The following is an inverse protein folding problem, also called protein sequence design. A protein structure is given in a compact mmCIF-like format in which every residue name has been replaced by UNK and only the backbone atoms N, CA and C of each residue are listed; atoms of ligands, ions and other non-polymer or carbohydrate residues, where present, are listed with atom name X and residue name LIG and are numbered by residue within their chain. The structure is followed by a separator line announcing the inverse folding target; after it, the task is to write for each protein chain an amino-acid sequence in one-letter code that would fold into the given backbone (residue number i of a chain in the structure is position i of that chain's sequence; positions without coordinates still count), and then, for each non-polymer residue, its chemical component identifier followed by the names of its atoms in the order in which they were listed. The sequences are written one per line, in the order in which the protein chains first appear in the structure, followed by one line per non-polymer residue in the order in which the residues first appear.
data_IF_387488486096
#
_entry.id   IF_387488486096
#
_cell.length_a   1.000
_cell.length_b   1.000
_cell.length_c   1.000
_cell.angle_alpha   90.00
_cell.angle_beta   90.00
_cell.angle_gamma   90.00
#
_symmetry.space_group_name_H-M   'P 1'
#
loop_
_entity.id
_entity.type
_entity.pdbx_description
1 polymer ?
#
# COMPACT_ATOMS: atom_id res chain seq x y z
N UNK A 1 16.39 11.49 23.09
CA UNK A 1 15.63 11.46 22.49
C UNK A 1 15.70 11.31 20.51
N UNK A 2 16.68 11.87 20.41
CA UNK A 2 17.00 11.47 18.63
C UNK A 2 16.86 9.95 18.32
N UNK A 3 16.93 8.91 18.76
CA UNK A 3 17.05 7.66 18.28
C UNK A 3 15.34 7.13 17.50
N UNK A 4 14.63 8.05 18.96
CA UNK A 4 13.23 7.52 19.22
C UNK A 4 12.70 7.86 18.00
N UNK A 5 13.00 9.07 17.40
CA UNK A 5 12.02 9.64 16.22
C UNK A 5 12.62 9.08 14.78
N UNK A 6 13.68 8.65 14.94
CA UNK A 6 14.40 8.02 13.68
C UNK A 6 13.31 6.81 13.63
N UNK A 7 13.49 5.93 14.72
CA UNK A 7 12.95 4.79 14.92
C UNK A 7 11.24 4.38 14.76
N UNK A 8 10.49 5.43 15.47
CA UNK A 8 8.96 5.55 15.49
C UNK A 8 8.16 5.67 14.08
N UNK A 9 9.17 5.59 13.16
CA UNK A 9 8.85 6.16 11.44
C UNK A 9 8.80 4.77 10.86
N UNK A 10 9.85 3.99 11.05
CA UNK A 10 9.67 2.84 10.40
C UNK A 10 9.16 1.59 11.56
N UNK A 11 8.94 1.76 12.52
CA UNK A 11 7.80 0.86 12.81
C UNK A 11 6.78 1.01 12.60
N UNK A 12 6.01 2.61 12.35
CA UNK A 12 4.91 2.59 11.42
C UNK A 12 4.28 2.18 9.95
N UNK A 13 6.06 2.22 9.41
CA UNK A 13 6.01 1.49 8.28
C UNK A 13 5.80 0.68 8.20
N UNK A 14 6.63 -0.27 8.87
CA UNK A 14 6.89 -1.97 9.48
C UNK A 14 5.29 -2.47 9.90
N UNK A 15 4.96 -1.73 10.53
CA UNK A 15 3.72 -2.51 11.23
C UNK A 15 2.71 -2.32 9.72
N UNK A 16 2.38 -1.49 9.15
CA UNK A 16 1.58 -0.95 7.63
C UNK A 16 1.37 -2.12 6.68
N UNK A 17 3.03 -2.06 6.73
CA UNK A 17 3.62 -3.67 5.57
C UNK A 17 2.98 -4.99 6.51
N UNK A 18 3.45 -5.03 7.40
CA UNK A 18 2.84 -6.51 8.34
C UNK A 18 1.31 -6.70 8.14
N UNK A 19 0.73 -5.55 8.37
CA UNK A 19 -0.86 -5.79 8.60
C UNK A 19 -1.34 -5.94 7.12
N UNK A 20 -0.74 -5.34 6.10
CA UNK A 20 -1.31 -5.51 4.70
C UNK A 20 -1.00 -6.90 4.34
N UNK A 21 0.46 -7.31 4.42
CA UNK A 21 0.89 -8.97 4.30
C UNK A 21 -0.12 -9.83 4.92
N UNK A 22 -0.11 -9.44 6.11
CA UNK A 22 -1.03 -10.29 6.75
C UNK A 22 -2.43 -10.48 6.31
N UNK A 23 -3.39 -9.08 5.95
CA UNK A 23 -4.52 -9.44 5.73
C UNK A 23 -4.40 -9.99 4.13
N UNK A 24 -3.73 -9.73 3.72
CA UNK A 24 -3.56 -10.23 2.14
C UNK A 24 -4.12 -11.81 2.35
N UNK A 25 -2.54 -12.23 3.07
CA UNK A 25 -2.40 -13.67 3.47
C UNK A 25 -3.91 -14.50 3.87
N UNK A 26 -4.09 -14.12 4.85
CA UNK A 26 -5.13 -14.56 5.04
C UNK A 26 -6.65 -14.62 4.13
N UNK A 27 -6.66 -13.60 3.39
CA UNK A 27 -7.96 -13.41 2.60
C UNK A 27 -7.45 -14.28 0.86
N UNK A 28 -6.36 -14.63 1.22
CA UNK A 28 -5.74 -15.66 0.26
C UNK A 28 -5.89 -16.73 0.29
N UNK A 29 -5.74 -17.65 1.45
CA UNK A 29 -5.97 -18.35 2.72
C UNK A 29 -7.58 -19.11 2.39
N UNK A 30 -8.19 -18.23 2.42
CA UNK A 30 -9.74 -17.74 2.85
C UNK A 30 -10.44 -18.02 1.55
N UNK A 31 -9.84 -17.90 0.59
CA UNK A 31 -10.55 -18.03 -0.93
C UNK A 31 -11.31 -16.60 -0.87
N UNK A 32 -11.06 -15.81 0.28
CA UNK A 32 -12.47 -14.42 -0.29
C UNK A 32 -11.35 -13.40 -1.15
N UNK A 33 -9.92 -13.59 -1.53
CA UNK A 33 -9.59 -12.72 -2.25
C UNK A 33 -10.03 -12.78 -4.21
N UNK A 34 -10.96 -11.99 -4.40
CA UNK A 34 -11.39 -12.39 -6.23
C UNK A 34 -10.27 -12.22 -7.02
N UNK A 35 -10.10 -13.47 -7.39
CA UNK A 35 -9.25 -13.79 -8.23
C UNK A 35 -9.89 -13.16 -9.74
N UNK A 36 -9.51 -12.01 -10.49
CA UNK A 36 -9.82 -11.98 -11.73
C UNK A 36 -9.99 -13.01 -13.04
N UNK A 37 -11.03 -13.65 -13.43
CA UNK A 37 -10.94 -14.64 -14.09
C UNK A 37 -10.19 -14.67 -15.86
N UNK A 38 -9.76 -13.16 -15.81
CA UNK A 38 -8.69 -13.17 -17.22
C UNK A 38 -7.14 -12.52 -16.18
N UNK A 39 -6.71 -12.89 -16.78
CA UNK A 39 -4.95 -12.63 -16.79
C UNK A 39 -4.36 -11.52 -16.76
N UNK A 40 -4.63 -10.45 -18.14
CA UNK A 40 -4.61 -9.38 -18.29
C UNK A 40 -5.13 -8.52 -16.74
N UNK A 41 -7.02 -8.71 -16.82
CA UNK A 41 -7.32 -7.94 -15.37
C UNK A 41 -6.54 -8.25 -13.84
N UNK A 42 -5.57 -9.66 -13.94
CA UNK A 42 -5.22 -10.13 -12.43
C UNK A 42 -4.24 -8.82 -12.51
N UNK A 43 -3.22 -8.85 -13.64
CA UNK A 43 -2.13 -7.71 -13.80
C UNK A 43 -2.67 -6.86 -13.68
N UNK A 44 -3.54 -6.20 -13.74
CA UNK A 44 -4.06 -4.87 -13.55
C UNK A 44 -4.46 -4.72 -12.31
N UNK A 45 -4.74 -5.47 -11.93
CA UNK A 45 -5.49 -5.66 -9.92
C UNK A 45 -4.02 -5.45 -9.46
N UNK A 46 -2.85 -6.53 -9.51
CA UNK A 46 -1.94 -6.67 -8.78
C UNK A 46 -0.82 -5.36 -9.46
N UNK A 47 -1.03 -4.95 -10.07
CA UNK A 47 -0.50 -3.14 -10.29
C UNK A 47 -1.22 -2.20 -9.29
N UNK A 48 -2.17 -1.86 -8.66
CA UNK A 48 -2.84 -1.14 -7.86
C UNK A 48 -1.58 -1.17 -6.59
N UNK A 49 -1.26 -2.24 -6.34
CA UNK A 49 -0.31 -2.15 -5.04
C UNK A 49 0.40 -1.45 -5.10
N UNK A 50 1.70 -1.75 -6.27
CA UNK A 50 2.61 -0.97 -6.42
C UNK A 50 2.59 0.24 -7.29
N UNK A 51 1.37 1.03 -7.87
CA UNK A 51 1.30 1.99 -8.13
C UNK A 51 0.44 2.87 -7.30
N UNK A 52 -0.11 2.66 -5.87
CA UNK A 52 -0.49 3.31 -4.60
C UNK A 52 0.54 3.49 -4.33
N UNK A 53 1.85 2.88 -3.93
CA UNK A 53 2.96 2.98 -3.17
C UNK A 53 3.57 4.40 -4.12
N UNK A 54 3.77 4.20 -5.68
CA UNK A 54 4.39 5.03 -6.32
C UNK A 54 3.69 6.83 -6.10
N UNK A 55 2.11 6.71 -6.10
CA UNK A 55 1.48 7.96 -6.22
C UNK A 55 1.86 8.24 -4.48
N UNK A 56 1.69 7.73 -3.50
CA UNK A 56 2.08 8.16 -2.56
C UNK A 56 3.78 8.03 -1.71
N UNK A 57 4.78 7.88 -2.64
CA UNK A 57 6.11 8.47 -2.76
C UNK A 57 5.99 10.00 -3.63
N UNK A 58 5.34 9.76 -4.35
CA UNK A 58 5.29 11.16 -4.96
C UNK A 58 4.35 12.45 -4.21
N UNK A 59 3.36 12.06 -3.68
CA UNK A 59 3.08 12.52 -2.38
C UNK A 59 4.08 12.95 -1.24
N UNK A 60 4.31 12.03 -1.07
CA UNK A 60 5.46 12.15 -0.39
C UNK A 60 6.97 13.24 -0.48
N UNK A 61 6.90 13.29 -1.71
CA UNK A 61 8.27 14.06 -2.25
C UNK A 61 8.20 15.24 -2.20
N UNK A 62 6.53 15.47 -2.89
CA UNK A 62 5.89 17.09 -3.12
C UNK A 62 6.18 17.41 -1.49
N UNK A 63 5.36 17.14 -0.07
CA UNK A 63 5.89 17.40 1.23
C UNK A 63 7.14 17.21 1.74
N UNK A 64 8.16 16.55 1.21
CA UNK A 64 9.52 16.14 1.48
C UNK A 64 10.07 17.91 0.74
N UNK A 65 9.71 18.62 -0.61
CA UNK A 65 10.36 19.83 -0.89
C UNK A 65 10.13 21.12 -0.20
N UNK A 66 8.81 20.49 0.63
CA UNK A 66 8.61 21.97 1.72
C UNK A 66 8.92 21.49 2.81
N UNK A 67 9.69 20.40 3.47
CA UNK A 67 10.06 19.87 4.78
C UNK A 67 11.16 19.13 4.65
N UNK A 68 12.63 19.80 4.08
CA UNK A 68 13.39 18.85 3.53
C UNK A 68 14.18 17.76 4.54
N UNK A 69 14.07 18.39 5.83
CA UNK A 69 14.90 17.90 6.88
C UNK A 69 14.32 16.43 7.30
N UNK A 70 12.87 16.57 7.11
CA UNK A 70 11.98 15.07 7.15
C UNK A 70 11.72 14.17 5.86
N UNK A 71 12.12 15.05 4.74
CA UNK A 71 11.92 14.46 3.44
C UNK A 71 12.10 12.88 3.51
N UNK A 72 12.95 12.18 4.12
CA UNK A 72 12.92 10.80 3.63
C UNK A 72 12.15 10.05 4.63
N UNK A 73 11.86 10.96 5.69
CA UNK A 73 10.30 9.92 6.24
C UNK A 73 9.00 10.54 5.44
N UNK A 74 8.50 11.56 5.12
CA UNK A 74 7.59 12.23 4.04
C UNK A 74 7.07 10.78 2.88
N UNK A 75 8.50 11.08 2.69
CA UNK A 75 8.64 9.76 1.30
C UNK A 75 8.05 8.16 2.09
N UNK A 76 8.81 7.94 2.66
CA UNK A 76 8.43 6.75 3.69
C UNK A 76 7.15 6.61 4.08
N UNK A 77 6.67 7.33 4.60
CA UNK A 77 5.20 7.37 5.18
C UNK A 77 4.49 7.63 4.37
N UNK A 78 4.41 8.00 2.80
CA UNK A 78 3.91 8.47 2.14
C UNK A 78 3.81 7.09 0.97
N UNK A 79 4.80 6.47 0.98
CA UNK A 79 4.83 5.19 0.39
C UNK A 79 4.26 3.91 0.99
N UNK A 80 4.63 3.93 2.42
CA UNK A 80 3.84 2.86 3.33
C UNK A 80 2.16 2.96 3.39
N UNK A 81 1.77 4.78 3.40
CA UNK A 81 0.27 5.06 3.27
C UNK A 81 -0.41 4.41 2.45
N UNK A 82 0.38 5.15 0.80
CA UNK A 82 0.07 4.32 -0.38
C UNK A 82 0.55 3.31 -0.72
N UNK A 83 0.59 2.07 -0.39
CA UNK A 83 0.90 0.65 -0.07
C UNK A 83 -0.53 0.26 -0.07
N UNK A 84 -0.78 1.27 1.50
CA UNK A 84 -2.02 0.51 2.08
C UNK A 84 -3.23 1.04 1.32
N UNK A 85 -3.38 2.20 0.59
CA UNK A 85 -4.89 2.80 -0.45
C UNK A 85 -4.89 1.96 -1.32
N UNK A 86 -3.22 1.46 -1.38
CA UNK A 86 -3.20 0.30 -2.98
C UNK A 86 -3.67 -0.69 -2.95
N UNK A 87 -3.38 -1.52 -1.50
CA UNK A 87 -4.27 -2.82 -1.09
C UNK A 87 -5.87 -2.23 -1.05
N UNK A 88 -5.93 -1.41 -0.94
CA UNK A 88 -7.46 -1.31 -0.63
C UNK A 88 -8.66 -1.35 -2.00
N UNK A 89 -7.73 -0.24 -2.72
CA UNK A 89 -7.89 -0.82 -4.06
C UNK A 89 -8.04 -1.94 -4.21
N UNK A 90 -7.03 -2.56 -4.46
CA UNK A 90 -6.79 -3.89 -4.95
C UNK A 90 -7.80 -4.86 -3.98
N UNK A 91 -8.42 -4.86 -3.54
CA UNK A 91 -8.96 -5.48 -2.53
C UNK A 91 -10.76 -5.11 -2.75
N UNK A 92 -11.36 -3.82 -3.08
CA UNK A 92 -12.47 -3.31 -3.63
C UNK A 92 -12.46 -3.50 -5.01
N UNK A 93 -11.56 -2.78 -5.78
CA UNK A 93 -12.03 -3.87 -7.21
C UNK A 93 -12.04 -5.56 -7.42
N UNK A 94 -11.27 -6.00 -6.81
CA UNK A 94 -11.07 -7.77 -6.52
C UNK A 94 -12.65 -8.42 -6.28
N UNK A 95 -13.17 -7.40 -5.55
CA UNK A 95 -14.45 -8.01 -4.87
C UNK A 95 -15.80 -7.49 -5.87
N UNK A 96 -15.38 -6.44 -6.69
CA UNK A 96 -16.35 -5.56 -7.52
C UNK A 96 -16.88 -6.51 -8.52
N UNK A 97 -15.90 -7.16 -9.30
CA UNK A 97 -16.68 -7.68 -10.54
C UNK A 97 -16.75 -9.17 -10.50
N UNK A 98 -16.33 -9.94 -9.45
CA UNK A 98 -17.08 -11.50 -8.92
C UNK A 98 -18.72 -10.81 -9.19
N UNK A 99 -19.28 -9.83 -8.93
CA UNK A 99 -20.98 -9.42 -8.95
C UNK A 99 -21.44 -9.38 -10.12
N UNK A 100 -20.51 -9.36 -11.62
CA UNK A 100 -21.07 -9.15 -12.48
C UNK A 100 -20.98 -10.41 -13.61
N UNK A 101 -21.35 -11.68 -12.96
CA UNK A 101 -21.78 -13.02 -13.46
C UNK A 101 -23.11 -12.46 -13.69
#
# INVERSE_FOLDING_TARGET
MWLLTAIAPVLIVGGIVLYVIGRLKHKYNNGTLGKKKSKNAQILLDSFIPMGMLVGCIIGLIFGMFFPDYSLLAVSLGAGIGYLFGFFAYEFYSKTENNYS
#
